data_IF_477423947155
#
_entry.id   IF_477423947155
#
_cell.length_a   1.000
_cell.length_b   1.000
_cell.length_c   1.000
_cell.angle_alpha   90.00
_cell.angle_beta   90.00
_cell.angle_gamma   90.00
#
_symmetry.space_group_name_H-M   'P 1'
#
loop_
_entity.id
_entity.type
_entity.pdbx_description
1 polymer ?
#
# COMPACT_ATOMS: atom_id res chain seq x y z
N UNK A 1 -4.89 -1.85 14.79
CA UNK A 1 -5.89 -0.96 13.39
C UNK A 1 -7.12 -1.35 13.77
N UNK A 2 -7.83 -1.31 12.59
CA UNK A 2 -9.39 -1.83 12.76
C UNK A 2 -9.33 -2.19 11.42
N UNK A 3 -10.29 -3.28 11.41
CA UNK A 3 -11.55 -3.75 10.36
C UNK A 3 -12.08 -2.87 9.16
N UNK A 4 -12.11 -2.10 7.96
CA UNK A 4 -13.04 -1.54 7.56
C UNK A 4 -13.43 -2.73 6.06
N UNK A 5 -14.68 -2.57 5.89
CA UNK A 5 -15.33 -3.71 4.60
C UNK A 5 -15.87 -2.72 4.01
N UNK A 6 -15.40 -1.83 2.50
CA UNK A 6 -15.55 -1.46 1.64
C UNK A 6 -17.12 -1.82 0.99
N UNK A 7 -17.55 -1.20 0.38
CA UNK A 7 -19.09 -1.23 -0.78
C UNK A 7 -18.71 -2.27 -1.60
N UNK A 8 -17.21 -2.74 -1.95
CA UNK A 8 -17.04 -3.80 -3.06
C UNK A 8 -16.83 -5.12 -2.28
N UNK A 9 -16.84 -5.11 -1.11
CA UNK A 9 -16.54 -6.51 -0.10
C UNK A 9 -15.05 -6.34 0.28
N UNK A 10 -14.08 -5.16 -0.22
CA UNK A 10 -12.78 -5.64 0.26
C UNK A 10 -12.77 -5.16 2.01
N UNK A 11 -11.68 -5.95 2.53
CA UNK A 11 -11.38 -5.94 3.78
C UNK A 11 -10.34 -4.54 3.74
N UNK A 12 -10.21 -3.99 4.52
CA UNK A 12 -9.32 -2.68 4.74
C UNK A 12 -8.59 -2.64 6.41
N UNK A 13 -7.39 -3.49 6.41
CA UNK A 13 -6.70 -2.64 7.97
C UNK A 13 -6.41 -1.03 7.98
N UNK A 14 -7.14 -0.29 9.00
CA UNK A 14 -6.57 1.15 8.58
C UNK A 14 -5.50 1.45 10.01
N UNK A 15 -5.04 1.79 9.87
CA UNK A 15 -3.47 2.81 10.84
C UNK A 15 -4.34 3.48 11.16
N UNK A 16 -4.77 4.64 10.84
CA UNK A 16 -5.73 5.70 11.68
C UNK A 16 -7.58 5.61 11.53
N UNK A 17 -7.93 5.52 12.62
CA UNK A 17 -9.55 5.51 12.20
C UNK A 17 -10.19 6.71 11.88
N UNK A 18 -10.35 7.16 11.09
CA UNK A 18 -10.23 8.67 10.28
C UNK A 18 -11.73 8.33 9.15
N UNK A 19 -12.10 9.46 8.81
CA UNK A 19 -13.42 9.45 8.55
C UNK A 19 -13.72 10.58 7.44
N UNK A 20 -13.83 10.06 5.95
CA UNK A 20 -13.81 8.71 5.31
C UNK A 20 -12.25 8.09 5.34
N UNK A 21 -12.01 6.65 5.71
CA UNK A 21 -10.69 6.07 5.78
C UNK A 21 -9.86 6.55 4.95
N UNK A 22 -8.35 6.55 4.93
CA UNK A 22 -7.42 6.92 3.91
C UNK A 22 -6.77 5.93 3.32
N UNK A 23 -6.68 4.65 4.09
CA UNK A 23 -5.99 3.48 2.94
C UNK A 23 -4.68 3.03 3.02
N UNK A 24 -4.31 3.63 4.28
CA UNK A 24 -2.34 3.87 4.39
C UNK A 24 -1.99 2.59 4.10
N UNK A 25 -1.40 2.47 2.80
CA UNK A 25 -0.94 0.90 1.95
C UNK A 25 0.31 0.20 2.95
N UNK A 26 0.83 0.80 3.91
CA UNK A 26 2.34 0.32 4.33
C UNK A 26 1.76 0.17 5.60
N UNK A 27 0.64 0.81 6.15
CA UNK A 27 0.00 0.37 7.55
C UNK A 27 -1.03 -1.13 6.90
N UNK A 28 -1.54 -1.53 6.04
CA UNK A 28 -2.51 -2.43 5.91
C UNK A 28 -1.31 -3.31 5.18
N UNK A 29 0.05 -3.40 4.81
CA UNK A 29 0.48 -4.66 4.56
C UNK A 29 1.35 -4.76 6.00
N UNK A 30 1.52 -3.83 6.75
CA UNK A 30 2.14 -4.97 8.08
C UNK A 30 1.26 -5.35 8.51
N UNK A 31 -0.50 -5.25 8.91
CA UNK A 31 -1.56 -5.57 9.33
C UNK A 31 -1.47 -6.90 8.75
N UNK A 32 -1.11 -7.22 7.40
CA UNK A 32 -1.91 -8.42 6.78
C UNK A 32 -0.85 -9.28 7.30
N UNK A 33 0.77 -8.82 7.12
CA UNK A 33 1.51 -9.77 7.80
C UNK A 33 1.64 -10.43 9.45
N UNK A 34 1.18 -9.49 9.90
CA UNK A 34 1.06 -9.57 11.82
C UNK A 34 -0.23 -10.73 11.80
N UNK A 35 -1.10 -10.69 10.88
CA UNK A 35 -2.60 -11.40 10.42
C UNK A 35 -1.84 -12.83 10.04
N UNK A 36 -1.10 -13.24 9.26
CA UNK A 36 -0.45 -14.16 8.82
C UNK A 36 0.81 -14.70 9.81
N UNK A 37 1.03 -14.29 10.60
CA UNK A 37 2.43 -14.49 11.50
C UNK A 37 1.22 -15.03 12.48
N UNK A 38 0.25 -14.78 13.00
CA UNK A 38 -0.70 -15.01 13.73
C UNK A 38 -1.06 -16.55 13.46
N UNK A 39 -1.85 -16.44 12.54
CA UNK A 39 -2.00 -17.92 11.61
C UNK A 39 -0.94 -18.92 11.88
N UNK A 40 0.05 -18.92 11.28
CA UNK A 40 1.07 -19.34 11.46
C UNK A 40 1.68 -19.64 12.82
N UNK A 41 1.64 -19.29 13.43
CA UNK A 41 2.21 -19.38 15.44
C UNK A 41 0.95 -20.04 15.91
N UNK A 42 -0.31 -20.19 15.67
CA UNK A 42 -1.70 -20.29 16.46
C UNK A 42 -2.26 -21.24 15.55
N UNK A 43 -2.32 -21.99 14.26
CA UNK A 43 -2.75 -22.71 13.46
C UNK A 43 -4.05 -22.34 13.13
N UNK A 44 -4.71 -20.84 13.33
CA UNK A 44 -5.85 -20.77 13.40
C UNK A 44 -6.52 -20.13 12.14
N UNK A 45 -7.65 -21.32 11.31
CA UNK A 45 -7.93 -21.07 9.82
C UNK A 45 -8.32 -19.64 10.26
N UNK A 46 -9.31 -19.23 10.66
CA UNK A 46 -9.89 -17.86 10.73
C UNK A 46 -8.69 -16.64 10.40
N UNK A 47 -7.54 -16.28 11.11
CA UNK A 47 -6.78 -15.65 11.05
C UNK A 47 -5.98 -16.03 9.50
N UNK A 48 -5.90 -17.57 8.90
CA UNK A 48 -5.53 -17.69 7.72
C UNK A 48 -6.55 -17.08 6.66
N UNK A 49 -7.49 -17.33 6.65
CA UNK A 49 -9.11 -17.03 5.83
C UNK A 49 -8.46 -15.27 5.56
N UNK A 50 -8.46 -14.57 6.96
CA UNK A 50 -8.57 -13.05 6.98
C UNK A 50 -7.10 -12.42 5.82
N UNK A 51 -6.27 -13.27 6.54
CA UNK A 51 -5.03 -12.83 5.39
C UNK A 51 -4.96 -13.36 3.85
N UNK A 52 -5.52 -13.99 3.51
CA UNK A 52 -6.47 -14.41 1.93
C UNK A 52 -6.94 -13.18 1.45
N UNK A 53 -8.19 -12.99 2.48
CA UNK A 53 -9.48 -11.56 1.96
C UNK A 53 -8.37 -10.73 2.25
N UNK A 54 -7.08 -10.37 2.60
CA UNK A 54 -6.39 -9.02 2.67
C UNK A 54 -5.52 -9.06 1.45
N UNK A 55 -4.92 -9.87 1.13
CA UNK A 55 -4.33 -10.26 -0.60
C UNK A 55 -5.35 -9.80 -1.26
N UNK A 56 -6.59 -10.55 -1.56
CA UNK A 56 -7.17 -10.49 -2.71
C UNK A 56 -7.55 -8.67 -2.68
N UNK A 57 -7.80 -8.11 -1.57
CA UNK A 57 -8.05 -6.60 -1.06
C UNK A 57 -6.73 -5.77 -1.86
N UNK A 58 -5.60 -6.14 -1.64
CA UNK A 58 -4.31 -6.28 -2.15
C UNK A 58 -4.55 -6.02 -3.68
N UNK A 59 -4.73 -7.31 -4.35
CA UNK A 59 -4.65 -7.71 -5.60
C UNK A 59 -5.20 -6.66 -6.42
N UNK A 60 -6.81 -5.94 -5.71
CA UNK A 60 -7.96 -4.99 -6.64
C UNK A 60 -8.15 -4.38 -6.92
N UNK A 61 -6.82 -3.65 -5.33
CA UNK A 61 -6.71 -1.87 -5.24
C UNK A 61 -5.23 -1.38 -5.47
N UNK A 62 -4.08 -2.25 -5.25
CA UNK A 62 -2.99 -1.86 -5.58
C UNK A 62 -2.70 -1.50 -7.04
N UNK A 63 -3.32 -0.80 -7.92
CA UNK A 63 -3.29 -0.18 -8.73
C UNK A 63 -3.21 1.16 -8.73
N UNK A 64 -4.74 1.49 -7.76
CA UNK A 64 -4.40 2.52 -6.92
C UNK A 64 -3.89 3.45 -6.42
N UNK A 65 -2.69 2.32 -6.19
CA UNK A 65 -1.23 3.63 -5.70
C UNK A 65 -0.58 3.65 -6.73
N UNK A 66 -0.56 3.83 -7.66
CA UNK A 66 0.19 3.84 -8.78
C UNK A 66 0.17 5.07 -9.47
N UNK A 67 1.00 5.81 -9.39
CA UNK A 67 0.32 7.41 -10.34
C UNK A 67 1.22 7.34 -11.62
N UNK A 68 1.81 6.31 -12.37
CA UNK A 68 2.20 5.97 -13.68
C UNK A 68 3.50 6.83 -13.12
N UNK A 69 4.54 7.49 -12.48
CA UNK A 69 5.59 7.80 -11.97
C UNK A 69 6.64 7.96 -10.85
N UNK A 70 5.33 7.50 -9.59
CA UNK A 70 5.40 7.20 -8.35
C UNK A 70 4.55 6.20 -7.64
N UNK A 71 5.14 5.69 -6.09
CA UNK A 71 3.70 5.31 -5.14
C UNK A 71 3.11 6.46 -4.66
N UNK A 72 1.58 6.25 -4.28
CA UNK A 72 0.76 6.79 -3.47
C UNK A 72 1.26 6.31 -2.10
N UNK A 73 0.95 7.63 -1.32
CA UNK A 73 1.35 6.90 0.05
C UNK A 73 -0.34 6.61 0.45
N UNK A 74 -1.06 7.25 0.54
CA UNK A 74 -2.74 6.97 0.86
C UNK A 74 -3.22 7.55 0.31
N UNK A 75 -4.76 6.97 0.45
CA UNK A 75 -5.91 7.31 -0.68
C UNK A 75 -7.11 8.48 0.15
N UNK A 76 -6.33 9.21 0.73
CA UNK A 76 -6.93 10.19 1.44
C UNK A 76 -8.18 11.14 0.66
N UNK A 77 -8.65 10.95 -0.53
CA UNK A 77 -8.99 11.83 -1.24
C UNK A 77 -8.64 13.18 -1.20
N UNK A 78 -7.84 14.10 -0.87
CA UNK A 78 -7.58 15.26 -1.22
C UNK A 78 -6.88 15.60 -2.69
N UNK A 79 -7.58 16.88 -2.87
CA UNK A 79 -7.34 16.85 -3.76
C UNK A 79 -5.33 17.10 -4.43
N UNK A 80 -5.01 17.61 -3.93
CA UNK A 80 -3.33 16.87 -4.23
C UNK A 80 -3.31 15.80 -3.53
N UNK A 81 -2.88 14.45 -4.77
CA UNK A 81 -2.37 13.24 -4.00
C UNK A 81 -1.35 13.46 -2.79
N UNK A 82 -1.54 12.57 -1.79
CA UNK A 82 -0.05 12.41 -0.63
C UNK A 82 0.97 11.23 -1.14
N UNK A 83 1.96 11.81 -2.39
CA UNK A 83 2.74 11.02 -2.99
C UNK A 83 3.75 10.60 -1.77
N UNK A 84 4.22 8.90 -1.77
CA UNK A 84 5.38 8.93 -0.98
C UNK A 84 6.25 9.65 -1.02
N UNK A 85 6.92 9.74 0.25
CA UNK A 85 8.26 10.28 0.29
C UNK A 85 9.15 8.95 -0.04
N UNK A 86 10.70 9.59 -0.49
CA UNK A 86 11.59 8.67 -1.09
C UNK A 86 11.27 6.97 -0.21
N UNK A 87 11.79 7.43 1.00
CA UNK A 87 11.92 6.23 1.96
C UNK A 87 10.67 5.29 1.69
N UNK A 88 9.29 6.02 2.03
CA UNK A 88 8.13 5.29 1.45
C UNK A 88 7.71 4.63 0.25
N UNK A 89 8.55 4.83 -0.64
CA UNK A 89 8.26 4.47 -2.09
C UNK A 89 8.91 3.37 -1.90
N UNK A 90 10.39 3.35 -1.50
CA UNK A 90 11.49 2.34 -1.52
C UNK A 90 11.20 1.10 -0.53
N UNK A 91 10.65 1.25 0.72
CA UNK A 91 9.75 0.83 1.14
C UNK A 91 8.64 -0.09 0.70
N UNK A 92 7.22 0.45 0.10
CA UNK A 92 6.53 0.37 -1.03
C UNK A 92 6.93 -0.89 -1.67
N UNK A 93 8.44 -0.77 -2.84
CA UNK A 93 9.17 -1.47 -3.08
C UNK A 93 9.54 -3.20 -2.47
N UNK A 94 10.09 -2.67 -1.45
CA UNK A 94 10.28 -4.18 -0.68
C UNK A 94 8.89 -5.19 0.01
N UNK A 95 8.03 -4.34 0.62
CA UNK A 95 6.69 -4.98 0.39
C UNK A 95 6.19 -5.80 -0.45
N UNK A 96 6.31 -5.45 -1.91
CA UNK A 96 5.61 -5.40 -2.74
C UNK A 96 6.47 -7.47 -3.40
N UNK A 97 7.67 -6.96 -3.46
CA UNK A 97 8.64 -8.09 -3.31
C UNK A 97 8.57 -9.62 -2.47
N UNK A 98 8.12 -8.68 -0.79
CA UNK A 98 8.22 -10.40 -0.04
C UNK A 98 6.40 -10.82 -0.12
N UNK A 99 5.62 -10.21 -0.44
CA UNK A 99 4.17 -10.12 -0.24
C UNK A 99 4.32 -11.27 -1.73
N UNK A 100 4.86 -10.93 -3.01
CA UNK A 100 5.08 -12.13 -4.20
C UNK A 100 5.96 -13.36 -3.51
N UNK A 101 7.14 -12.98 -2.86
CA UNK A 101 7.90 -14.31 -2.01
C UNK A 101 6.88 -15.14 -1.54
N UNK A 102 5.57 -14.72 -0.43
CA UNK A 102 4.88 -15.05 0.11
C UNK A 102 3.95 -15.69 -0.25
N UNK A 103 2.86 -15.58 -1.21
CA UNK A 103 2.07 -15.54 -2.22
C UNK A 103 2.30 -16.02 -3.60
N UNK A 104 2.77 -15.42 -4.08
CA UNK A 104 3.29 -16.48 -5.78
C UNK A 104 2.29 -15.45 -6.29
N UNK A 105 1.70 -14.43 -5.95
CA UNK A 105 0.78 -13.76 -7.02
C UNK A 105 2.12 -12.67 -7.81
N UNK A 106 1.98 -12.92 -9.25
CA UNK A 106 2.85 -12.18 -10.18
C UNK A 106 2.56 -10.85 -10.19
N UNK A 107 1.26 -10.39 -10.12
CA UNK A 107 0.75 -8.59 -9.73
C UNK A 107 2.07 -8.39 -9.01
N UNK A 108 2.26 -8.78 -7.53
CA UNK A 108 3.22 -8.15 -6.46
C UNK A 108 4.74 -7.94 -7.47
N UNK A 109 5.36 -8.64 -7.88
CA UNK A 109 6.53 -8.78 -8.61
C UNK A 109 6.53 -7.39 -9.44
N UNK A 110 5.48 -7.36 -10.67
CA UNK A 110 5.54 -6.39 -11.27
C UNK A 110 5.15 -5.10 -11.35
N UNK A 111 4.17 -4.95 -10.30
CA UNK A 111 4.51 -3.64 -9.75
C UNK A 111 5.20 -2.95 -8.96
N UNK A 112 6.52 -4.06 -8.13
CA UNK A 112 7.59 -3.56 -7.52
C UNK A 112 8.50 -3.21 -8.61
N UNK A 113 8.43 -3.93 -9.84
CA UNK A 113 9.65 -3.53 -10.85
C UNK A 113 9.36 -2.48 -11.44
N UNK A 114 8.29 -1.66 -11.41
CA UNK A 114 7.31 -0.98 -12.36
C UNK A 114 8.07 0.30 -11.12
N UNK A 115 7.52 0.37 -10.22
CA UNK A 115 8.00 1.15 -8.78
C UNK A 115 9.59 1.51 -9.10
N UNK A 116 10.08 0.34 -8.80
CA UNK A 116 11.70 0.35 -8.76
C UNK A 116 12.40 0.91 -10.13
N UNK A 117 11.79 1.13 -11.43
CA UNK A 117 11.97 1.49 -12.20
C UNK A 117 12.05 3.10 -12.03
N UNK A 118 10.40 3.59 -11.90
CA UNK A 118 10.21 5.07 -11.37
C UNK A 118 11.32 5.40 -10.54
N UNK A 119 11.92 4.99 -10.04
CA UNK A 119 12.50 5.10 -8.87
C UNK A 119 14.66 5.51 -9.11
N UNK A 120 14.65 4.77 -10.33
CA UNK A 120 15.64 5.24 -10.89
C UNK A 120 15.60 6.26 -11.86
N UNK A 121 14.77 7.06 -12.51
CA UNK A 121 14.64 8.13 -13.33
C UNK A 121 14.80 9.29 -12.19
N UNK A 122 15.87 10.05 -12.94
CA UNK A 122 15.97 11.03 -12.31
C UNK A 122 14.54 12.32 -12.18
N UNK A 123 13.97 12.33 -13.62
CA UNK A 123 13.15 13.20 -13.78
C UNK A 123 11.74 12.87 -13.00
N UNK A 124 11.49 11.22 -12.93
CA UNK A 124 10.83 11.18 -11.64
C UNK A 124 10.93 11.33 -10.68
N UNK A 125 12.20 11.44 -10.07
CA UNK A 125 12.39 11.55 -8.84
C UNK A 125 12.28 13.06 -8.38
N UNK A 126 12.62 13.82 -9.62
CA UNK A 126 11.96 15.19 -9.20
C UNK A 126 10.65 15.79 -9.11
N UNK A 127 10.23 15.12 -10.08
CA UNK A 127 8.30 15.44 -10.29
C UNK A 127 8.07 14.96 -8.35
N UNK A 128 8.53 13.73 -7.81
CA UNK A 128 7.78 13.27 -6.50
C UNK A 128 8.00 14.37 -5.68
N UNK A 129 9.57 15.11 -5.83
CA UNK A 129 9.70 15.69 -4.76
C UNK A 129 8.93 17.07 -4.98
N UNK A 130 8.83 17.07 -6.05
CA UNK A 130 8.14 19.29 -6.56
C UNK A 130 6.56 18.32 -5.92
N UNK A 131 5.92 17.61 -6.35
CA UNK A 131 4.69 17.47 -5.99
C UNK A 131 4.32 17.01 -4.32
N UNK A 132 5.51 16.49 -3.89
CA UNK A 132 5.51 16.47 -2.27
C UNK A 132 5.94 18.13 -1.25
N UNK A 133 6.22 18.62 -2.03
CA UNK A 133 6.91 19.80 -1.60
C UNK A 133 5.57 20.89 -1.78
N UNK A 134 4.93 20.75 -2.82
CA UNK A 134 3.33 21.52 -2.80
C UNK A 134 2.20 20.93 -2.26
N UNK A 135 2.13 19.76 -1.84
CA UNK A 135 1.27 19.67 -1.06
C UNK A 135 1.59 19.74 0.59
N UNK A 136 2.86 19.90 0.72
CA UNK A 136 3.24 20.27 1.83
C UNK A 136 2.66 21.95 2.08
N UNK A 137 3.34 22.52 1.03
CA UNK A 137 2.54 23.83 1.17
C UNK A 137 1.18 24.65 1.01
N UNK A 138 0.23 23.26 0.63
CA UNK A 138 -1.17 24.15 0.57
C UNK A 138 -1.47 22.88 1.68
N UNK A 139 -1.01 22.37 2.58
CA UNK A 139 -2.07 21.39 4.01
C UNK A 139 -1.30 21.35 5.10
N UNK A 140 -0.10 21.77 5.17
CA UNK A 140 0.35 22.53 6.23
C UNK A 140 0.95 23.90 6.15
#
# INVERSE_FOLDING_TARGET
GVTFTDPQGDIWFEEYIVSPPTHILNGFIWAAWGVHDYSLASGDPTARSLFQQAIHTLLRNLDRYDLGFWSLYEQSGTRLKMVASPFYHQLHIVHLRILYRMTGEQPFLRLAERWENYGRSRANRTRALCYKSAFKLCYY
#
